data_IF_019895795126
#
_entry.id   IF_019895795126
#
_cell.length_a   1.000
_cell.length_b   1.000
_cell.length_c   1.000
_cell.angle_alpha   90.00
_cell.angle_beta   90.00
_cell.angle_gamma   90.00
#
_symmetry.space_group_name_H-M   'P 1'
#
loop_
_entity.id
_entity.type
_entity.pdbx_description
1 polymer ?
#
# COMPACT_ATOMS: atom_id res chain seq x y z
N UNK A 1 2.87 -20.00 11.25
CA UNK A 1 1.95 -20.76 10.49
C UNK A 1 0.62 -20.99 11.92
N UNK A 2 1.19 -21.12 13.19
CA UNK A 2 0.51 -21.74 14.18
C UNK A 2 -0.57 -20.57 14.66
N UNK A 3 -0.35 -19.66 14.79
CA UNK A 3 -2.18 -18.45 14.65
C UNK A 3 -2.96 -19.02 13.30
N UNK A 4 -2.37 -18.81 12.53
CA UNK A 4 -3.56 -18.66 11.23
C UNK A 4 -3.97 -20.10 11.14
N UNK A 5 -3.23 -21.51 11.50
CA UNK A 5 -4.03 -22.60 11.39
C UNK A 5 -4.69 -22.64 12.61
N UNK A 6 -4.81 -22.18 14.08
CA UNK A 6 -5.89 -22.13 14.61
C UNK A 6 -7.38 -21.33 14.15
N UNK A 7 -7.10 -20.57 13.44
CA UNK A 7 -8.47 -19.48 13.04
C UNK A 7 -9.06 -20.36 12.15
N UNK A 8 -7.48 -20.91 11.38
CA UNK A 8 -8.67 -22.07 10.41
C UNK A 8 -9.30 -23.24 10.40
N UNK A 9 -8.97 -24.08 11.07
CA UNK A 9 -9.42 -25.02 12.73
C UNK A 9 -10.93 -24.48 13.20
N UNK A 10 -10.53 -23.52 13.59
CA UNK A 10 -12.29 -22.95 14.34
C UNK A 10 -12.94 -22.58 13.09
N UNK A 11 -13.06 -21.66 11.88
CA UNK A 11 -13.65 -22.23 10.15
C UNK A 11 -13.89 -22.87 9.89
N UNK A 12 -12.65 -23.91 10.01
CA UNK A 12 -13.41 -25.35 9.71
C UNK A 12 -14.61 -26.08 10.28
N UNK A 13 -14.69 -25.62 11.28
CA UNK A 13 -16.23 -26.53 12.02
C UNK A 13 -17.50 -25.53 11.35
N UNK A 14 -17.48 -24.58 10.75
CA UNK A 14 -18.87 -24.39 10.03
C UNK A 14 -18.99 -25.01 8.69
N UNK A 15 -20.33 -24.55 8.28
CA UNK A 15 -20.71 -24.54 6.68
C UNK A 15 -20.35 -23.52 6.17
N UNK A 16 -20.24 -23.61 4.52
CA UNK A 16 -20.31 -22.66 3.86
C UNK A 16 -18.75 -21.59 3.95
N UNK A 17 -18.17 -22.61 4.83
CA UNK A 17 -16.81 -21.40 5.24
C UNK A 17 -15.80 -20.49 3.97
N UNK A 18 -15.51 -19.40 4.24
CA UNK A 18 -15.13 -18.72 3.63
C UNK A 18 -13.83 -17.89 3.87
N UNK A 19 -12.70 -17.78 3.92
CA UNK A 19 -11.72 -17.22 3.84
C UNK A 19 -11.41 -15.68 3.04
N UNK A 20 -11.25 -15.22 3.56
CA UNK A 20 -11.11 -13.44 2.62
C UNK A 20 -9.54 -13.30 3.13
N UNK A 21 -8.48 -13.18 2.07
CA UNK A 21 -7.25 -12.63 2.40
C UNK A 21 -6.80 -11.60 1.84
N UNK A 22 -6.19 -10.36 1.88
CA UNK A 22 -5.47 -9.50 0.99
C UNK A 22 -3.83 -9.97 1.24
N UNK A 23 -3.58 -10.20 -0.18
CA UNK A 23 -2.16 -10.81 -0.10
C UNK A 23 -1.05 -9.77 -0.30
N UNK A 24 0.13 -9.53 0.38
CA UNK A 24 0.84 -7.86 0.87
C UNK A 24 1.46 -7.10 -0.59
N UNK A 25 -0.07 -6.64 -0.77
CA UNK A 25 0.30 -5.59 -2.45
C UNK A 25 1.46 -4.64 -2.34
N UNK A 26 1.93 -4.28 -1.53
CA UNK A 26 3.06 -3.42 -1.60
C UNK A 26 4.24 -4.24 -1.14
N UNK A 27 4.99 -5.19 -0.57
CA UNK A 27 5.46 -5.83 0.07
C UNK A 27 6.61 -6.75 -0.93
N UNK A 28 7.93 -6.98 -0.85
CA UNK A 28 8.85 -7.59 -1.24
C UNK A 28 7.86 -9.08 -1.93
N UNK A 29 7.11 -9.58 -1.50
CA UNK A 29 6.54 -10.36 -2.18
C UNK A 29 6.05 -10.92 -3.20
N UNK A 30 6.42 -11.99 -4.12
CA UNK A 30 5.29 -11.89 -5.78
C UNK A 30 3.86 -12.60 -5.08
N UNK A 31 3.62 -12.55 -3.84
CA UNK A 31 2.28 -13.21 -3.48
C UNK A 31 2.11 -14.85 -3.59
N UNK A 32 3.16 -15.37 -4.68
CA UNK A 32 3.29 -17.00 -5.13
C UNK A 32 3.10 -17.95 -3.65
N UNK A 33 4.32 -17.65 -3.52
CA UNK A 33 4.56 -18.36 -1.77
C UNK A 33 2.97 -17.85 -0.96
N UNK A 34 2.64 -16.64 -0.79
CA UNK A 34 2.40 -16.63 0.68
C UNK A 34 0.49 -17.50 -0.19
N UNK A 35 0.45 -17.45 -1.58
CA UNK A 35 -0.78 -18.38 -2.55
C UNK A 35 -1.18 -19.43 -2.00
N UNK A 36 0.36 -20.10 -2.32
CA UNK A 36 1.08 -21.75 -1.94
C UNK A 36 0.47 -21.73 -0.15
N UNK A 37 0.98 -21.25 0.31
CA UNK A 37 0.62 -21.22 2.22
C UNK A 37 -0.55 -21.11 2.25
N UNK A 38 -1.27 -20.20 1.62
CA UNK A 38 -3.09 -20.53 1.88
C UNK A 38 -3.60 -21.68 1.45
N UNK A 39 -3.40 -22.25 0.61
CA UNK A 39 -3.67 -23.40 -0.46
C UNK A 39 -3.40 -24.57 0.59
N UNK A 40 -1.87 -24.53 0.59
CA UNK A 40 -1.68 -25.60 1.70
C UNK A 40 -2.29 -25.87 3.12
N UNK A 41 -2.60 -24.34 3.46
CA UNK A 41 -3.65 -24.53 4.97
C UNK A 41 -5.14 -24.76 4.87
N UNK A 42 -5.55 -23.88 3.68
CA UNK A 42 -7.17 -23.90 3.35
C UNK A 42 -7.63 -25.47 2.75
N UNK A 43 -7.22 -25.90 1.79
CA UNK A 43 -7.30 -27.51 0.84
C UNK A 43 -7.58 -28.64 1.53
N UNK A 44 -6.88 -28.94 2.72
CA UNK A 44 -7.06 -30.22 3.54
C UNK A 44 -8.13 -29.38 4.54
N UNK A 45 -8.93 -28.70 4.91
CA UNK A 45 -10.10 -27.64 5.66
C UNK A 45 -11.68 -27.54 4.69
N UNK A 46 -11.16 -27.91 3.42
CA UNK A 46 -12.59 -27.36 2.46
C UNK A 46 -12.79 -26.23 3.00
N UNK A 47 -12.03 -25.30 2.74
CA UNK A 47 -11.92 -23.94 3.06
C UNK A 47 -12.02 -23.30 1.89
N UNK A 48 -13.03 -22.38 1.32
CA UNK A 48 -13.17 -21.28 -0.06
C UNK A 48 -11.98 -20.10 0.26
N UNK A 49 -11.51 -19.99 -0.43
CA UNK A 49 -10.77 -18.73 -0.33
C UNK A 49 -11.19 -17.62 -1.36
N UNK A 50 -11.27 -16.08 -0.60
CA UNK A 50 -11.77 -15.11 -1.52
C UNK A 50 -10.18 -14.01 -1.17
N UNK A 51 -9.65 -14.00 -2.26
CA UNK A 51 -8.59 -12.79 -2.45
C UNK A 51 -9.08 -11.53 -2.71
N UNK A 52 -8.68 -10.74 -1.98
CA UNK A 52 -8.86 -9.38 -2.19
C UNK A 52 -8.09 -8.43 -2.61
N UNK A 53 -7.62 -8.52 -3.99
CA UNK A 53 -7.21 -8.04 -5.22
C UNK A 53 -5.76 -8.15 -5.85
N UNK A 54 -6.25 -8.62 -7.09
CA UNK A 54 -5.23 -8.58 -7.93
C UNK A 54 -4.77 -7.36 -8.06
N UNK A 55 -3.79 -6.77 -8.07
CA UNK A 55 -3.42 -5.81 -8.72
C UNK A 55 -3.28 -5.75 -10.15
N UNK A 56 -3.78 -4.22 -10.44
CA UNK A 56 -3.91 -4.20 -12.42
C UNK A 56 -2.62 -3.19 -12.85
N UNK A 57 -1.80 -3.46 -11.61
CA UNK A 57 -0.81 -2.03 -12.26
C UNK A 57 -0.12 -2.31 -13.41
N UNK A 58 0.47 -1.70 -13.96
CA UNK A 58 0.82 -2.35 -15.30
C UNK A 58 2.41 -2.33 -14.98
N UNK A 59 3.13 -2.02 -13.84
CA UNK A 59 4.80 -2.76 -12.85
C UNK A 59 4.31 -4.31 -12.49
N UNK A 60 3.20 -4.69 -12.55
CA UNK A 60 2.99 -6.05 -12.09
C UNK A 60 2.41 -7.13 -12.76
N UNK A 61 2.39 -6.60 -14.05
CA UNK A 61 1.84 -7.76 -15.38
C UNK A 61 2.34 -9.20 -15.30
N UNK A 62 3.85 -9.19 -14.99
CA UNK A 62 4.46 -11.00 -14.75
C UNK A 62 3.91 -11.06 -13.68
N UNK A 63 4.02 -10.41 -12.41
CA UNK A 63 2.93 -11.22 -11.31
C UNK A 63 1.10 -11.60 -11.64
N UNK A 64 0.79 -10.99 -12.63
CA UNK A 64 -0.49 -10.91 -12.56
C UNK A 64 -0.70 -12.05 -13.01
N UNK A 65 0.42 -12.63 -14.24
CA UNK A 65 0.51 -14.19 -15.51
C UNK A 65 0.63 -15.05 -14.01
N UNK A 66 1.27 -15.03 -13.20
CA UNK A 66 2.10 -15.90 -12.48
C UNK A 66 0.62 -16.88 -11.78
N UNK A 67 -0.19 -15.58 -10.94
CA UNK A 67 -1.16 -15.63 -10.09
C UNK A 67 -2.54 -16.18 -11.14
N UNK A 68 -2.57 -15.86 -12.18
CA UNK A 68 -3.75 -15.94 -13.22
C UNK A 68 -3.11 -17.94 -13.23
N UNK A 69 -2.13 -18.12 -13.93
CA UNK A 69 -1.76 -19.42 -13.77
C UNK A 69 -1.81 -20.53 -12.34
N UNK A 70 -1.60 -19.88 -11.59
CA UNK A 70 -2.68 -20.82 -10.09
C UNK A 70 -3.59 -20.47 -9.61
N UNK A 71 -4.18 -19.88 -10.15
CA UNK A 71 -5.21 -19.47 -9.72
C UNK A 71 -6.24 -20.63 -10.25
N UNK A 72 -5.58 -20.75 -11.92
CA UNK A 72 -6.41 -22.35 -12.80
C UNK A 72 -6.00 -23.33 -12.35
N UNK A 73 -4.95 -23.61 -11.82
CA UNK A 73 -4.07 -24.81 -11.37
C UNK A 73 -5.25 -25.13 -10.00
N UNK A 74 -5.25 -24.29 -9.24
CA UNK A 74 -6.03 -24.49 -7.66
C UNK A 74 -7.55 -24.87 -8.31
N UNK A 75 -8.28 -23.79 -9.34
CA UNK A 75 -9.20 -24.55 -9.73
C UNK A 75 -9.92 -25.82 -10.41
N UNK A 76 -8.33 -26.53 -11.55
CA UNK A 76 -8.48 -27.57 -11.50
C UNK A 76 -8.21 -28.80 -10.54
N UNK A 77 -7.57 -28.47 -9.46
CA UNK A 77 -7.53 -29.06 -8.52
C UNK A 77 -8.36 -29.45 -7.27
N UNK A 78 -9.41 -28.54 -8.01
CA UNK A 78 -10.77 -28.73 -6.84
C UNK A 78 -10.86 -27.65 -5.68
N UNK A 79 -9.82 -26.68 -5.41
CA UNK A 79 -9.76 -25.51 -4.55
C UNK A 79 -10.72 -24.68 -4.77
N UNK A 80 -12.00 -24.16 -4.06
CA UNK A 80 -12.89 -23.05 -4.70
C UNK A 80 -11.97 -21.80 -4.03
N UNK A 81 -11.40 -21.02 -5.17
CA UNK A 81 -10.71 -20.19 -5.25
C UNK A 81 -10.93 -19.06 -5.86
N UNK A 82 -11.60 -17.59 -5.10
CA UNK A 82 -12.07 -16.76 -5.97
C UNK A 82 -10.83 -15.50 -5.59
N UNK A 83 -10.69 -14.69 -6.90
CA UNK A 83 -10.66 -13.87 -6.59
C UNK A 83 -11.21 -12.05 -7.17
N UNK A 84 -10.71 -10.94 -6.04
CA UNK A 84 -11.74 -9.53 -6.30
C UNK A 84 -10.68 -9.06 -7.28
N UNK A 85 -11.13 -8.48 -8.16
CA UNK A 85 -10.08 -7.15 -8.76
C UNK A 85 -10.59 -5.94 -9.28
N UNK A 86 -9.60 -4.96 -9.16
CA UNK A 86 -10.08 -3.97 -9.31
C UNK A 86 -10.25 -3.29 -10.88
N UNK A 87 -11.73 -3.20 -11.49
CA UNK A 87 -11.88 -2.65 -12.59
C UNK A 87 -11.53 -1.50 -13.31
N UNK A 88 -11.38 -0.28 -12.03
CA UNK A 88 -10.70 0.83 -12.43
C UNK A 88 -9.55 0.75 -11.54
N UNK A 89 -8.39 1.75 -11.89
CA UNK A 89 -7.19 2.04 -10.80
C UNK A 89 -7.67 2.28 -9.75
N UNK A 90 -7.45 1.57 -9.12
CA UNK A 90 -7.75 2.23 -6.96
C UNK A 90 -7.27 3.46 -7.08
N UNK A 91 -7.77 4.27 -6.48
CA UNK A 91 -8.12 5.96 -5.80
C UNK A 91 -7.88 5.83 -4.34
N UNK A 92 -6.91 5.66 -4.14
CA UNK A 92 -6.87 5.99 -2.22
C UNK A 92 -6.69 7.30 -1.72
N UNK A 93 -7.42 8.47 -0.92
CA UNK A 93 -6.86 9.63 -0.42
C UNK A 93 -6.36 9.32 1.10
N UNK A 94 -5.09 10.30 1.13
CA UNK A 94 -4.20 9.63 2.21
C UNK A 94 -4.47 11.48 2.84
N UNK A 95 -4.21 11.61 4.32
CA UNK A 95 -4.11 12.49 5.41
C UNK A 95 -3.20 12.20 6.11
N UNK A 96 -2.86 13.50 6.92
CA UNK A 96 -1.72 13.21 7.59
C UNK A 96 -2.04 12.92 9.03
N UNK A 97 -3.49 12.91 8.76
CA UNK A 97 -4.04 12.74 10.46
C UNK A 97 -4.23 11.23 10.72
N UNK A 98 -4.58 10.08 10.46
CA UNK A 98 -4.87 9.03 10.42
C UNK A 98 -4.89 7.88 9.23
N UNK A 99 -3.64 8.40 8.24
CA UNK A 99 -3.34 7.67 7.13
C UNK A 99 -2.60 6.40 7.35
N UNK A 100 -2.80 5.21 6.97
CA UNK A 100 -1.76 4.16 7.49
C UNK A 100 -0.83 4.09 5.98
N UNK A 101 -1.26 5.04 4.84
CA UNK A 101 -0.40 3.84 4.02
C UNK A 101 1.10 4.15 3.60
N UNK A 102 1.44 5.41 4.64
CA UNK A 102 3.15 5.59 5.08
C UNK A 102 4.01 3.86 5.76
N UNK A 103 2.89 3.80 6.81
CA UNK A 103 3.33 2.48 7.35
C UNK A 103 3.20 1.35 6.57
N UNK A 104 2.28 0.74 5.89
CA UNK A 104 1.92 -0.02 5.06
C UNK A 104 3.10 -0.32 3.74
N UNK A 105 3.91 1.06 3.19
CA UNK A 105 4.39 1.37 2.52
C UNK A 105 5.88 1.18 2.71
N UNK A 106 6.08 1.16 4.16
CA UNK A 106 7.63 0.99 4.81
C UNK A 106 8.15 2.86 4.49
N UNK A 107 7.03 3.68 4.99
CA UNK A 107 7.60 4.66 4.40
C UNK A 107 7.62 4.85 6.14
N UNK A 108 8.40 4.71 6.94
CA UNK A 108 8.46 4.45 8.21
C UNK A 108 8.61 6.21 9.15
N UNK A 109 9.51 6.94 8.56
CA UNK A 109 9.94 8.30 8.87
C UNK A 109 8.68 9.12 8.55
N UNK A 110 8.43 8.93 7.43
CA UNK A 110 6.34 10.00 7.13
C UNK A 110 5.37 9.09 8.00
N UNK A 111 5.61 8.45 8.73
CA UNK A 111 4.54 7.55 9.47
C UNK A 111 4.33 8.79 10.83
N UNK A 112 5.73 8.88 11.03
CA UNK A 112 5.60 9.72 12.04
C UNK A 112 5.03 10.73 12.56
N UNK A 113 4.78 11.29 11.24
CA UNK A 113 3.86 12.55 10.93
C UNK A 113 2.44 12.25 11.46
N UNK A 114 2.24 11.48 10.81
CA UNK A 114 0.57 10.74 10.92
C UNK A 114 0.13 10.00 12.34
N UNK A 115 1.56 9.78 13.08
CA UNK A 115 1.46 9.48 14.64
C UNK A 115 1.42 10.35 15.41
N UNK A 116 2.11 11.57 15.18
CA UNK A 116 2.52 12.88 16.01
C UNK A 116 0.81 13.05 16.25
N UNK A 117 -0.12 13.85 17.27
CA UNK A 117 -1.00 14.36 17.51
C UNK A 117 -1.33 15.63 17.80
N UNK A 118 -0.14 15.74 17.77
CA UNK A 118 -0.36 17.59 17.54
C UNK A 118 0.37 17.89 16.27
N UNK A 119 -0.59 19.36 15.75
CA UNK A 119 -0.56 19.70 14.41
C UNK A 119 1.13 20.67 14.30
N UNK A 120 0.56 21.40 15.16
CA UNK A 120 1.95 22.08 15.26
C UNK A 120 3.61 21.53 15.72
N UNK A 121 3.17 20.06 15.79
CA UNK A 121 4.67 19.68 16.08
C UNK A 121 4.95 18.89 14.88
N UNK A 122 3.31 18.34 13.58
CA UNK A 122 4.13 18.18 12.38
C UNK A 122 4.75 19.05 11.98
N UNK A 123 4.07 19.94 11.69
CA UNK A 123 5.15 21.36 11.10
C UNK A 123 6.41 21.28 11.67
N UNK A 124 6.42 21.45 12.60
CA UNK A 124 7.88 21.17 12.95
C UNK A 124 8.92 20.19 12.96
N UNK A 125 8.67 19.51 12.70
CA UNK A 125 8.91 18.35 12.21
C UNK A 125 9.49 18.27 10.93
N UNK A 126 8.39 18.73 9.77
CA UNK A 126 8.44 18.54 8.29
C UNK A 126 9.31 20.19 8.04
N UNK A 127 9.45 20.94 9.16
CA UNK A 127 10.78 22.14 9.15
C UNK A 127 12.09 21.96 9.52
N UNK A 128 12.17 20.71 10.44
CA UNK A 128 13.81 20.37 10.98
C UNK A 128 14.60 19.56 9.59
N UNK A 129 15.92 19.94 9.51
CA UNK A 129 16.09 19.54 8.42
C UNK A 129 16.84 18.44 8.71
N UNK A 130 16.84 18.09 10.05
CA UNK A 130 17.56 16.66 10.55
C UNK A 130 16.47 15.37 10.33
N UNK A 131 15.30 15.79 10.55
CA UNK A 131 13.90 15.16 10.11
C UNK A 131 13.66 14.36 8.87
N UNK A 132 14.05 15.67 8.15
CA UNK A 132 14.01 15.59 6.49
C UNK A 132 14.96 14.82 6.02
N UNK A 133 16.70 14.97 6.61
CA UNK A 133 17.18 13.94 6.15
C UNK A 133 17.01 12.31 6.57
N UNK A 134 16.63 12.38 7.46
CA UNK A 134 16.16 11.19 7.74
C UNK A 134 15.10 10.58 6.77
N UNK A 135 14.12 11.35 6.36
CA UNK A 135 12.84 11.42 5.74
C UNK A 135 13.47 10.69 4.15
N UNK A 136 14.52 11.77 3.78
CA UNK A 136 14.64 11.04 2.50
C UNK A 136 15.48 9.70 1.88
N UNK A 137 16.36 9.55 3.50
CA UNK A 137 16.99 8.02 3.73
C UNK A 137 15.96 7.23 3.92
N UNK A 138 14.63 7.07 4.51
CA UNK A 138 13.52 6.65 4.98
C UNK A 138 12.59 5.72 3.18
N UNK A 139 12.67 6.85 2.25
CA UNK A 139 12.27 6.88 1.04
C UNK A 139 12.52 5.66 0.20
N UNK A 140 13.90 5.12 0.20
CA UNK A 140 15.00 4.42 -0.41
C UNK A 140 14.49 3.45 -0.11
N UNK A 141 14.00 3.42 1.10
CA UNK A 141 13.34 1.72 1.87
C UNK A 141 12.36 1.70 1.84
N UNK A 142 11.14 2.21 1.22
CA UNK A 142 9.73 1.95 1.00
C UNK A 142 9.85 0.83 -0.12
N UNK A 143 8.93 -0.06 0.21
CA UNK A 143 8.59 -1.43 -0.51
C UNK A 143 8.64 -0.79 -1.77
N UNK A 144 8.76 -2.10 -3.03
CA UNK A 144 8.71 -1.74 -4.83
C UNK A 144 7.75 -1.04 -5.65
N UNK A 145 6.62 -1.75 -4.72
CA UNK A 145 5.48 -1.23 -5.56
C UNK A 145 4.73 -0.18 -4.52
N UNK A 146 5.29 0.62 -4.09
CA UNK A 146 4.87 1.73 -3.25
C UNK A 146 4.80 2.58 -4.45
N UNK A 147 3.52 3.44 -3.78
CA UNK A 147 3.14 5.08 -4.66
C UNK A 147 4.48 5.83 -4.49
N UNK A 148 5.36 5.86 -3.92
CA UNK A 148 6.36 6.93 -3.71
C UNK A 148 7.19 6.67 -4.52
N UNK A 149 7.35 5.53 -4.92
CA UNK A 149 8.73 5.16 -5.65
C UNK A 149 8.13 5.68 -7.47
N UNK A 150 6.50 6.67 -7.69
CA UNK A 150 6.36 6.63 -8.90
C UNK A 150 5.46 8.39 -8.05
N UNK A 151 6.18 9.09 -8.21
CA UNK A 151 5.84 10.48 -7.68
C UNK A 151 4.92 10.79 -8.53
N UNK A 152 4.69 10.62 -10.18
CA UNK A 152 3.74 10.74 -10.95
C UNK A 152 1.87 10.12 -10.80
N UNK A 153 2.24 9.20 -10.05
CA UNK A 153 0.70 8.27 -9.70
C UNK A 153 0.05 9.03 -7.88
N UNK A 154 1.27 9.67 -7.41
CA UNK A 154 0.21 10.18 -6.12
C UNK A 154 0.34 11.79 -6.40
N UNK A 155 -1.27 12.21 -6.74
CA UNK A 155 -2.09 13.01 -6.97
C UNK A 155 -2.04 14.12 -5.41
N UNK A 156 -1.89 15.03 -5.81
CA UNK A 156 -2.10 16.42 -4.64
C UNK A 156 -3.91 16.62 -4.41
N UNK A 157 -4.51 16.70 -3.95
CA UNK A 157 -6.33 16.13 -4.09
C UNK A 157 -6.77 17.79 -3.43
N UNK A 158 -6.08 18.01 -2.30
CA UNK A 158 -6.94 19.26 -1.54
C UNK A 158 -5.68 19.90 -0.40
N UNK A 159 -5.99 20.71 0.27
CA UNK A 159 -5.43 21.08 1.52
C UNK A 159 -6.69 22.25 1.98
N UNK A 160 -6.38 22.18 3.32
CA UNK A 160 -7.55 22.50 4.39
C UNK A 160 -7.43 23.94 3.89
N UNK A 161 -6.30 24.78 3.68
CA UNK A 161 -6.20 26.34 3.80
C UNK A 161 -6.97 26.45 2.35
N UNK A 162 -7.39 25.41 1.27
CA UNK A 162 -8.00 25.59 -0.21
C UNK A 162 -7.07 26.36 -1.30
N UNK A 163 -5.72 26.53 -0.82
CA UNK A 163 -4.58 27.19 -1.56
C UNK A 163 -3.52 25.72 -1.66
N UNK A 164 -3.50 26.11 -3.28
CA UNK A 164 -2.33 25.13 -3.36
C UNK A 164 -2.91 24.20 -4.63
N UNK A 165 -2.05 23.76 -5.21
CA UNK A 165 -1.87 23.20 -6.58
C UNK A 165 -2.70 22.21 -6.92
N UNK A 166 -4.32 21.50 -6.53
CA UNK A 166 -4.82 21.01 -6.87
C UNK A 166 -5.06 20.34 -7.95
N UNK A 167 -4.88 18.42 -8.53
CA UNK A 167 -4.79 17.82 -9.38
C UNK A 167 -3.05 17.71 -10.20
N UNK A 168 -1.83 18.44 -9.04
CA UNK A 168 -0.87 18.18 -9.69
C UNK A 168 -0.42 17.04 -8.89
N UNK A 169 0.23 16.07 -9.49
CA UNK A 169 1.41 15.25 -9.28
C UNK A 169 2.35 15.88 -8.46
N UNK A 170 2.61 15.00 -7.23
CA UNK A 170 4.41 15.00 -6.34
C UNK A 170 5.06 14.98 -7.54
N UNK A 171 5.22 14.27 -8.77
CA UNK A 171 6.29 14.47 -9.87
C UNK A 171 6.01 15.85 -10.62
N UNK A 172 4.98 16.62 -10.39
CA UNK A 172 4.40 17.73 -10.98
C UNK A 172 5.00 19.25 -10.09
N UNK A 173 4.72 18.77 -8.44
CA UNK A 173 5.47 19.66 -7.44
C UNK A 173 7.08 19.63 -7.54
N UNK A 174 7.96 18.58 -7.86
CA UNK A 174 8.79 18.40 -7.97
C UNK A 174 9.49 19.36 -9.30
N UNK A 175 9.65 19.17 -10.30
CA UNK A 175 9.72 19.70 -11.44
C UNK A 175 9.21 21.58 -11.35
N UNK A 176 8.03 21.29 -10.62
CA UNK A 176 7.86 23.43 -10.17
C UNK A 176 9.02 24.05 -9.33
N UNK A 177 9.51 22.86 -8.51
CA UNK A 177 10.47 23.91 -7.53
C UNK A 177 11.82 23.98 -8.08
N UNK A 178 11.88 23.39 -9.13
CA UNK A 178 13.33 23.39 -9.92
C UNK A 178 14.52 22.70 -8.63
N UNK A 179 15.86 22.85 -8.98
CA UNK A 179 16.59 22.23 -8.75
C UNK A 179 16.59 20.41 -8.39
N UNK A 180 15.60 20.34 -8.66
CA UNK A 180 15.29 18.94 -8.52
C UNK A 180 15.06 18.24 -7.45
N UNK A 181 14.51 18.77 -6.64
CA UNK A 181 14.34 18.34 -5.36
C UNK A 181 13.63 16.79 -5.12
N UNK A 182 13.98 16.48 -4.10
CA UNK A 182 13.94 14.93 -3.65
C UNK A 182 12.43 15.24 -3.41
N UNK A 183 11.78 14.21 -3.75
CA UNK A 183 10.20 14.25 -3.75
C UNK A 183 9.08 14.51 -2.72
N UNK A 184 10.28 13.64 -1.31
CA UNK A 184 9.75 13.97 0.09
C UNK A 184 10.36 15.54 0.79
N UNK A 185 11.13 15.89 0.42
CA UNK A 185 11.32 17.63 0.58
C UNK A 185 9.95 18.19 0.08
N UNK A 186 10.15 17.86 -1.17
CA UNK A 186 8.60 19.08 -2.45
C UNK A 186 7.06 18.30 -2.00
N UNK A 187 7.18 17.40 -1.29
CA UNK A 187 5.42 16.73 -0.57
C UNK A 187 5.92 17.28 1.15
N UNK A 188 6.67 17.49 2.05
CA UNK A 188 7.18 18.43 3.11
C UNK A 188 6.98 20.18 3.13
N UNK A 189 7.76 20.47 2.18
CA UNK A 189 7.38 22.09 1.63
C UNK A 189 5.83 22.64 1.02
N UNK A 190 5.32 21.37 0.37
CA UNK A 190 3.79 21.58 -0.02
C UNK A 190 2.73 21.38 1.44
N UNK A 191 2.93 20.66 2.17
CA UNK A 191 2.44 20.75 3.21
C UNK A 191 2.78 22.08 4.58
N UNK A 192 3.65 22.25 4.66
CA UNK A 192 4.20 23.90 5.35
C UNK A 192 3.58 24.86 4.87
N UNK A 193 3.11 24.67 3.20
CA UNK A 193 2.82 25.84 2.38
C UNK A 193 1.10 26.26 2.54
N UNK A 194 0.71 25.09 2.59
CA UNK A 194 -0.88 24.27 2.54
C UNK A 194 -1.77 24.26 4.13
N UNK A 195 -0.72 23.63 4.72
CA UNK A 195 -1.65 23.32 6.01
C UNK A 195 -1.23 21.68 6.25
N UNK A 196 -1.60 20.92 7.26
CA UNK A 196 -1.86 19.73 6.92
C UNK A 196 -3.20 18.98 7.15
#
# INVERSE_FOLDING_TARGET
DAEFEALLDVLARYENKTMEIVLGVFQRYTGVADMERVERLCKPRGIRVMWGGIPTLNMQMARLAALQDMHKRYREEGLEFYTAFHHVPPATTANFHTSLIFGQTNNLVWAEIVAEPSEAKKLAMLADPAWRARAREGWTKVYPQSPWNFPEVVGLSESESGVGPVGLSLADLVKQRGDDPHPSDALADWVLDNGI
#
